data_IF_257374384092
#
_entry.id   IF_257374384092
#
_cell.length_a   1.000
_cell.length_b   1.000
_cell.length_c   1.000
_cell.angle_alpha   90.00
_cell.angle_beta   90.00
_cell.angle_gamma   90.00
#
_symmetry.space_group_name_H-M   'P 1'
#
loop_
_entity.id
_entity.type
_entity.pdbx_description
1 polymer ?
#
# COMPACT_ATOMS: atom_id res chain seq x y z
N UNK A 1 5.47 -3.88 40.43
CA UNK A 1 5.29 -4.44 39.22
C UNK A 1 6.14 -3.21 38.03
N UNK A 2 6.82 -3.65 36.85
CA UNK A 2 7.87 -2.98 36.66
C UNK A 2 6.95 -2.25 35.27
N UNK A 3 7.17 -0.89 34.99
CA UNK A 3 6.08 -0.38 34.75
C UNK A 3 7.15 0.20 33.22
N UNK A 4 6.48 -0.19 32.18
CA UNK A 4 6.56 -0.23 30.73
C UNK A 4 6.32 0.91 30.29
N UNK A 5 7.62 1.51 29.97
CA UNK A 5 7.55 3.14 29.24
C UNK A 5 7.71 3.17 27.33
N UNK A 6 7.08 3.58 27.31
CA UNK A 6 7.16 4.54 25.82
C UNK A 6 7.21 5.51 25.32
N UNK A 7 8.16 5.65 24.68
CA UNK A 7 8.29 7.37 23.89
C UNK A 7 7.55 7.75 22.74
N UNK A 8 6.47 8.49 22.37
CA UNK A 8 5.97 8.76 21.18
C UNK A 8 6.41 10.36 20.90
N UNK A 9 6.72 10.05 19.53
CA UNK A 9 6.87 11.70 19.00
C UNK A 9 5.44 11.38 18.04
N UNK A 10 4.32 12.41 18.01
CA UNK A 10 3.33 12.41 17.70
C UNK A 10 3.48 13.75 16.26
N UNK A 11 2.87 13.31 15.31
CA UNK A 11 2.78 14.53 14.41
C UNK A 11 1.45 15.27 14.58
N UNK A 12 2.10 16.72 14.68
CA UNK A 12 0.82 17.53 15.20
C UNK A 12 0.53 18.97 13.99
N UNK A 13 -0.68 19.24 13.40
CA UNK A 13 -0.74 19.64 12.13
C UNK A 13 -2.46 20.00 12.17
N UNK A 14 -2.87 20.88 11.66
CA UNK A 14 -4.14 20.83 11.43
C UNK A 14 -4.23 22.25 9.90
N UNK A 15 -4.80 21.43 8.97
CA UNK A 15 -5.05 22.02 7.43
C UNK A 15 -5.46 23.43 7.37
N UNK A 16 -6.56 23.51 8.04
CA UNK A 16 -6.90 25.10 8.54
C UNK A 16 -6.63 25.88 9.36
N UNK A 17 -5.56 25.70 9.68
CA UNK A 17 -4.58 26.58 11.17
C UNK A 17 -3.18 27.19 10.24
N UNK A 18 -3.34 28.39 10.44
CA UNK A 18 -1.70 28.67 9.67
C UNK A 18 -0.40 28.57 11.05
N UNK A 19 0.02 27.69 11.13
CA UNK A 19 1.02 26.82 11.45
C UNK A 19 1.69 25.75 11.18
N UNK A 20 3.20 25.74 11.35
CA UNK A 20 4.08 24.72 10.63
C UNK A 20 3.46 23.42 11.55
N UNK A 21 3.28 22.12 10.86
CA UNK A 21 4.20 20.70 11.41
C UNK A 21 4.64 20.69 12.54
N UNK A 22 4.31 20.23 13.50
CA UNK A 22 5.64 19.84 14.93
C UNK A 22 5.50 18.24 14.75
N UNK A 23 6.59 17.89 15.86
CA UNK A 23 6.07 16.98 16.47
C UNK A 23 6.11 17.14 18.21
N UNK A 24 5.47 16.91 19.06
CA UNK A 24 4.95 16.82 20.58
C UNK A 24 5.63 15.01 20.99
N UNK A 25 6.26 15.72 21.91
CA UNK A 25 6.81 14.20 22.36
C UNK A 25 6.29 13.93 23.58
N UNK A 26 5.78 12.73 23.81
CA UNK A 26 5.22 11.91 25.37
C UNK A 26 6.07 10.74 26.09
N UNK A 27 5.75 10.48 26.97
CA UNK A 27 5.52 9.49 27.44
C UNK A 27 4.96 9.05 28.59
N UNK A 28 4.73 7.93 27.91
CA UNK A 28 3.77 6.89 28.67
C UNK A 28 3.92 5.85 28.83
N UNK A 29 3.08 5.71 30.02
CA UNK A 29 3.63 3.95 30.51
C UNK A 29 2.34 3.36 30.27
N UNK A 30 2.67 1.74 29.70
CA UNK A 30 1.57 0.93 29.53
C UNK A 30 1.43 -0.82 30.09
N UNK A 31 0.89 -1.32 29.84
CA UNK A 31 0.70 -2.48 30.36
C UNK A 31 0.41 -3.82 29.36
N UNK A 32 0.87 -4.48 28.98
CA UNK A 32 1.05 -5.84 28.40
C UNK A 32 -0.17 -5.94 27.86
N UNK A 33 -1.45 -6.19 28.78
CA UNK A 33 -2.65 -6.35 27.77
C UNK A 33 -3.53 -4.80 27.34
N UNK A 34 -2.86 -3.51 26.80
CA UNK A 34 -3.16 -2.49 26.43
C UNK A 34 -3.29 -2.89 24.69
N UNK A 35 -3.75 -2.35 24.56
CA UNK A 35 -4.02 -1.76 22.86
C UNK A 35 -3.45 -0.58 22.47
N UNK A 36 -3.35 -0.79 20.98
CA UNK A 36 -2.72 0.44 20.23
C UNK A 36 -4.24 1.68 20.58
N UNK A 37 -5.10 1.38 20.36
CA UNK A 37 -6.30 2.57 20.93
C UNK A 37 -6.29 3.06 22.42
N UNK A 38 -5.71 2.58 23.34
CA UNK A 38 -5.73 2.63 24.72
C UNK A 38 -4.59 3.76 24.62
N UNK A 39 -3.54 3.47 23.81
CA UNK A 39 -2.42 4.66 23.76
C UNK A 39 -2.96 5.61 23.65
N UNK A 40 -3.57 5.49 22.35
CA UNK A 40 -4.29 6.90 21.74
C UNK A 40 -5.26 7.94 22.05
N UNK A 41 -5.68 7.00 23.46
CA UNK A 41 -6.61 7.76 24.26
C UNK A 41 -6.27 8.39 25.33
N UNK A 42 -4.60 7.87 25.41
CA UNK A 42 -3.96 8.79 26.01
C UNK A 42 -3.55 10.35 25.82
N UNK A 43 -3.45 10.73 24.67
CA UNK A 43 -2.69 11.29 23.47
C UNK A 43 -3.85 12.55 23.51
N UNK A 44 -3.84 13.96 24.87
CA UNK A 44 -4.81 14.70 24.44
C UNK A 44 -5.10 15.58 23.75
N UNK A 45 -5.83 15.52 22.80
CA UNK A 45 -6.22 16.77 22.06
C UNK A 45 -5.64 16.43 20.36
N UNK A 46 -5.07 15.06 20.39
CA UNK A 46 -4.21 14.31 19.10
C UNK A 46 -5.97 14.01 18.52
N UNK A 47 -6.12 14.38 17.22
CA UNK A 47 -6.73 13.63 16.20
C UNK A 47 -6.79 12.54 15.66
N UNK A 48 -7.63 11.02 15.76
CA UNK A 48 -6.86 9.66 15.11
C UNK A 48 -8.42 9.19 14.69
N UNK A 49 -8.13 8.18 13.91
CA UNK A 49 -9.72 7.09 13.82
C UNK A 49 -9.40 6.03 15.10
N UNK A 50 -10.67 5.86 15.14
CA UNK A 50 -10.57 4.53 16.08
C UNK A 50 -10.49 3.44 15.13
N UNK A 51 -11.06 3.49 13.63
CA UNK A 51 -9.96 2.46 12.74
C UNK A 51 -9.28 2.95 13.06
N UNK A 52 -7.85 1.71 13.30
CA UNK A 52 -6.65 2.22 13.46
C UNK A 52 -6.38 2.08 11.43
N UNK A 53 -5.40 3.51 11.07
CA UNK A 53 -5.13 3.93 10.16
C UNK A 53 -4.39 4.71 9.89
N UNK A 54 -3.11 4.76 10.73
CA UNK A 54 -1.86 5.39 10.37
C UNK A 54 0.05 4.84 10.05
N UNK A 55 0.66 5.53 10.43
CA UNK A 55 1.97 5.00 10.71
C UNK A 55 2.37 4.95 11.86
N UNK A 56 3.08 4.38 12.28
CA UNK A 56 4.14 4.15 13.33
C UNK A 56 5.89 4.16 12.61
N UNK A 57 6.56 4.52 12.99
CA UNK A 57 8.59 4.71 12.48
C UNK A 57 7.86 4.35 10.56
N UNK A 58 6.95 5.48 9.85
CA UNK A 58 6.47 5.41 8.30
C UNK A 58 6.16 4.39 7.93
N UNK A 59 5.84 2.93 8.59
CA UNK A 59 5.36 1.45 8.61
C UNK A 59 3.79 1.91 9.06
N UNK A 60 3.58 1.48 7.99
CA UNK A 60 1.60 1.58 7.56
C UNK A 60 1.25 0.67 8.35
N UNK A 61 0.05 0.53 9.76
CA UNK A 61 -0.87 0.01 10.61
C UNK A 61 -2.35 0.20 10.63
N UNK A 62 -3.12 -0.99 10.14
CA UNK A 62 -4.20 -0.88 10.20
C UNK A 62 -5.37 -1.58 10.88
N UNK A 63 -4.85 -2.21 12.21
CA UNK A 63 -5.32 -2.75 12.80
C UNK A 63 -5.02 -2.31 14.25
N UNK A 64 -5.91 -2.40 15.34
CA UNK A 64 -5.40 -2.19 16.93
C UNK A 64 -4.83 -3.50 17.39
N UNK A 65 -3.78 -3.73 17.72
CA UNK A 65 -2.62 -4.71 17.94
C UNK A 65 -2.32 -4.31 19.25
N UNK A 66 -1.64 -5.12 20.27
CA UNK A 66 -1.83 -5.34 21.48
C UNK A 66 0.21 -4.38 21.51
N UNK A 67 -0.05 -3.45 22.47
CA UNK A 67 1.19 -2.34 22.47
C UNK A 67 2.38 -3.42 22.51
N UNK A 68 2.24 -4.48 22.99
CA UNK A 68 3.60 -5.46 23.46
C UNK A 68 3.81 -6.30 22.32
N UNK A 69 3.28 -6.06 21.00
CA UNK A 69 3.36 -6.76 19.99
C UNK A 69 3.71 -5.52 19.05
N UNK A 70 3.37 -4.78 18.97
CA UNK A 70 3.70 -3.26 18.20
C UNK A 70 5.54 -3.07 19.11
N UNK A 71 5.68 -3.08 20.35
CA UNK A 71 6.77 -2.83 20.57
C UNK A 71 8.05 -3.82 19.99
N UNK A 72 7.78 -5.38 20.10
CA UNK A 72 8.08 -5.99 19.23
C UNK A 72 9.12 -5.53 18.12
N UNK A 73 8.13 -5.36 17.68
CA UNK A 73 7.85 -4.65 15.94
C UNK A 73 8.66 -3.43 15.52
N UNK A 74 8.60 -2.17 16.90
CA UNK A 74 9.16 -1.41 16.20
C UNK A 74 9.92 -0.31 17.16
N UNK A 75 10.00 -1.52 18.42
CA UNK A 75 10.88 -1.15 19.79
C UNK A 75 9.74 -0.05 20.64
N UNK A 76 10.74 0.82 21.61
CA UNK A 76 9.55 1.21 22.24
C UNK A 76 9.98 2.94 21.83
N UNK A 77 10.26 3.16 21.07
CA UNK A 77 10.50 4.54 20.53
C UNK A 77 9.63 4.83 19.10
N UNK A 78 8.23 5.76 19.33
CA UNK A 78 7.80 5.43 18.01
C UNK A 78 7.52 6.89 17.19
N UNK A 79 7.05 6.84 16.41
CA UNK A 79 6.96 8.09 15.46
C UNK A 79 5.44 7.73 14.98
N UNK A 80 4.51 8.77 15.83
CA UNK A 80 3.07 8.32 15.07
C UNK A 80 2.86 9.53 14.14
N UNK A 81 2.66 9.07 12.67
CA UNK A 81 2.40 10.18 11.14
C UNK A 81 1.25 9.69 10.92
N UNK A 82 0.26 10.47 10.34
CA UNK A 82 -0.85 10.09 9.73
C UNK A 82 -0.27 9.29 8.15
N UNK A 83 -1.04 8.96 7.68
CA UNK A 83 -0.69 7.91 6.69
C UNK A 83 0.13 8.67 5.69
N UNK A 84 -0.79 9.69 5.35
CA UNK A 84 0.09 10.81 4.15
C UNK A 84 -0.08 12.07 5.23
N UNK A 85 0.83 13.16 4.91
CA UNK A 85 1.15 14.22 5.61
C UNK A 85 0.88 14.90 4.50
N UNK A 86 0.53 15.09 3.17
CA UNK A 86 0.10 15.56 1.79
C UNK A 86 -0.73 15.96 1.94
N UNK A 87 -1.60 14.56 2.40
CA UNK A 87 -3.41 14.91 2.76
C UNK A 87 -3.70 14.85 4.22
N UNK A 88 -2.49 15.24 5.21
CA UNK A 88 -3.43 15.42 6.50
C UNK A 88 -4.21 16.47 6.82
N UNK A 89 -5.46 16.02 7.36
CA UNK A 89 -6.52 16.70 7.48
C UNK A 89 -6.06 17.67 9.27
N UNK A 90 -6.14 16.61 10.32
CA UNK A 90 -5.60 16.89 11.87
C UNK A 90 -4.86 15.90 12.07
N UNK A 91 -3.81 16.19 12.64
CA UNK A 91 -2.82 15.60 13.51
C UNK A 91 -2.82 13.66 13.06
N UNK A 92 -3.49 12.87 13.25
CA UNK A 92 -2.90 11.58 12.31
C UNK A 92 -3.95 11.14 11.56
N UNK A 93 -4.98 12.27 11.28
CA UNK A 93 -6.30 11.46 10.28
C UNK A 93 -5.93 12.65 8.71
N UNK A 94 -6.10 11.77 7.50
CA UNK A 94 -6.50 12.19 6.76
C UNK A 94 -7.64 12.76 5.64
N UNK A 95 -7.47 13.79 5.08
CA UNK A 95 -8.78 14.42 3.81
C UNK A 95 -9.18 13.44 3.13
N UNK A 96 -9.70 12.28 3.48
CA UNK A 96 -10.08 11.26 2.40
C UNK A 96 -10.77 11.97 1.16
N UNK A 97 -11.61 12.97 1.57
CA UNK A 97 -12.28 13.81 0.40
C UNK A 97 -11.40 14.53 -0.36
N UNK A 98 -10.67 14.61 -0.08
CA UNK A 98 -9.12 15.96 -0.96
C UNK A 98 -8.66 14.36 -2.08
N UNK A 99 -8.20 13.63 -1.53
CA UNK A 99 -7.82 12.49 -2.44
C UNK A 99 -8.37 11.68 -3.00
N UNK A 100 -10.07 11.84 -3.09
CA UNK A 100 -11.30 11.44 -3.77
C UNK A 100 -11.48 12.05 -4.99
N UNK A 101 -11.27 13.20 -5.03
CA UNK A 101 -10.94 14.48 -6.09
C UNK A 101 -9.96 14.00 -7.53
N UNK A 102 -8.97 13.31 -7.40
CA UNK A 102 -8.07 13.00 -7.68
C UNK A 102 -8.73 12.23 -8.88
N UNK A 103 -9.95 11.29 -8.49
CA UNK A 103 -10.41 10.01 -9.27
C UNK A 103 -11.37 10.72 -10.04
N UNK A 104 -12.00 11.62 -10.02
CA UNK A 104 -13.62 12.54 -11.01
C UNK A 104 -13.39 12.18 -12.19
N UNK A 105 -11.78 12.27 -12.95
CA UNK A 105 -12.15 12.12 -14.14
C UNK A 105 -11.96 10.99 -14.77
N UNK A 106 -11.64 9.87 -13.84
CA UNK A 106 -12.19 8.06 -14.23
C UNK A 106 -13.76 8.03 -14.13
N UNK A 107 -14.37 8.72 -13.07
CA UNK A 107 -15.53 8.19 -12.60
C UNK A 107 -16.21 9.05 -13.79
N UNK A 108 -15.95 10.09 -14.42
CA UNK A 108 -16.94 10.38 -15.83
C UNK A 108 -16.60 9.67 -16.81
N UNK A 109 -15.60 8.46 -17.12
CA UNK A 109 -15.50 7.97 -17.88
C UNK A 109 -16.15 6.89 -17.77
N UNK A 110 -16.08 6.28 -16.42
CA UNK A 110 -17.69 5.12 -15.78
C UNK A 110 -18.82 5.51 -15.54
N UNK A 111 -19.00 6.41 -16.38
CA UNK A 111 -20.70 7.25 -15.75
C UNK A 111 -22.01 5.92 -15.54
N UNK A 112 -21.56 4.67 -15.87
CA UNK A 112 -22.79 2.98 -15.70
C UNK A 112 -22.50 2.69 -14.19
N UNK A 113 -20.96 3.23 -13.53
CA UNK A 113 -21.39 2.51 -12.43
C UNK A 113 -22.26 3.31 -11.39
N UNK A 114 -22.70 2.52 -10.00
CA UNK A 114 -23.52 3.04 -9.23
C UNK A 114 -23.26 3.70 -8.27
N UNK A 115 -23.71 4.80 -7.28
CA UNK A 115 -23.45 5.61 -6.82
C UNK A 115 -22.82 4.87 -5.50
N UNK A 116 -23.26 3.44 -5.54
CA UNK A 116 -22.99 2.86 -3.67
C UNK A 116 -21.79 2.18 -3.82
N UNK A 117 -20.92 1.75 -5.57
CA UNK A 117 -19.88 0.72 -6.22
C UNK A 117 -18.85 2.78 -6.58
N UNK A 118 -19.60 3.72 -6.67
CA UNK A 118 -18.03 4.99 -6.73
C UNK A 118 -17.46 5.06 -5.01
N UNK A 119 -18.80 5.15 -4.01
CA UNK A 119 -18.58 5.29 -2.47
C UNK A 119 -17.34 4.12 -2.34
N UNK A 120 -17.86 3.46 -2.92
CA UNK A 120 -16.56 1.50 -2.57
C UNK A 120 -15.34 2.31 -2.95
N UNK A 121 -14.92 2.80 -3.29
CA UNK A 121 -13.48 3.55 -3.28
C UNK A 121 -12.80 3.85 -2.16
N UNK A 122 -13.70 4.55 -1.49
CA UNK A 122 -13.27 5.16 0.19
C UNK A 122 -12.82 3.40 0.84
N UNK A 123 -13.13 2.55 0.90
CA UNK A 123 -12.41 1.89 1.60
C UNK A 123 -11.24 1.15 1.16
N UNK A 124 -10.79 1.57 0.01
CA UNK A 124 -9.50 1.39 -0.90
C UNK A 124 -8.78 2.00 -0.85
N UNK A 125 -9.31 3.43 -0.44
CA UNK A 125 -8.20 5.05 -0.41
C UNK A 125 -7.38 4.63 -0.24
N UNK A 126 -6.98 4.02 1.64
CA UNK A 126 -5.71 4.21 2.66
C UNK A 126 -4.99 3.45 2.27
N UNK A 127 -5.53 2.26 1.36
CA UNK A 127 -4.29 1.39 0.90
C UNK A 127 -3.35 2.11 -0.32
N UNK A 128 -3.19 3.34 -0.65
CA UNK A 128 -2.62 3.97 -1.65
C UNK A 128 -1.10 4.40 -0.78
N UNK A 129 -1.53 5.04 0.71
CA UNK A 129 -0.21 5.39 1.50
C UNK A 129 0.12 4.60 2.04
N UNK A 130 0.20 3.08 2.07
CA UNK A 130 1.18 1.99 2.37
C UNK A 130 2.54 2.56 1.60
N UNK A 131 2.33 2.06 0.26
CA UNK A 131 3.58 2.70 -1.08
C UNK A 131 3.85 3.42 -0.76
N UNK A 132 6.16 4.15 0.03
CA UNK A 132 6.60 4.72 -0.29
C UNK A 132 6.93 5.42 -2.17
N UNK A 133 6.56 5.02 -2.73
CA UNK A 133 6.89 5.74 -4.15
C UNK A 133 6.29 7.17 -4.16
N UNK A 134 7.25 7.59 -4.95
CA UNK A 134 6.88 9.23 -4.72
C UNK A 134 6.40 9.98 -5.93
N UNK A 135 6.39 9.35 -7.36
CA UNK A 135 6.00 9.32 -8.58
C UNK A 135 4.45 10.33 -7.89
N UNK A 136 4.44 11.50 -8.27
CA UNK A 136 2.94 12.15 -8.53
C UNK A 136 2.08 12.38 -9.83
N UNK A 137 1.94 11.37 -10.66
CA UNK A 137 1.43 10.87 -11.62
C UNK A 137 0.71 9.14 -10.97
N UNK A 138 1.45 8.24 -9.90
CA UNK A 138 1.00 7.53 -10.11
C UNK A 138 -0.47 7.06 -9.24
N UNK A 139 -1.16 6.38 -10.02
CA UNK A 139 -2.97 6.59 -9.70
C UNK A 139 -3.24 5.77 -8.09
N UNK A 140 -2.60 4.86 -7.22
CA UNK A 140 -2.46 4.35 -6.06
C UNK A 140 -2.88 2.83 -6.12
N UNK A 141 -1.99 2.05 -4.94
CA UNK A 141 -2.63 0.85 -5.29
C UNK A 141 -3.80 0.36 -4.47
N UNK A 142 -4.51 0.94 -4.23
CA UNK A 142 -5.97 0.65 -3.39
C UNK A 142 -6.83 1.49 -4.74
N UNK A 143 -6.40 2.33 -5.50
CA UNK A 143 -7.08 2.42 -6.43
C UNK A 143 -6.86 1.42 -7.49
N UNK A 144 -6.14 0.35 -7.24
CA UNK A 144 -6.01 -0.06 -8.64
C UNK A 144 -6.88 -1.39 -7.67
N UNK A 145 -6.61 -1.63 -6.98
CA UNK A 145 -7.41 -3.05 -6.47
C UNK A 145 -8.97 -2.91 -6.62
N UNK A 146 -9.40 -1.64 -5.85
CA UNK A 146 -10.61 -0.93 -6.71
C UNK A 146 -11.26 -1.22 -7.99
N UNK A 147 -10.40 -1.01 -8.87
CA UNK A 147 -10.60 -1.05 -10.24
C UNK A 147 -10.23 -2.53 -10.52
N UNK A 148 -9.38 -3.74 -9.82
CA UNK A 148 -9.82 -4.84 -9.87
C UNK A 148 -11.62 -5.50 -9.66
N UNK A 149 -11.96 -4.88 -8.58
CA UNK A 149 -13.02 -4.88 -7.90
C UNK A 149 -14.50 -4.72 -8.92
N UNK A 150 -14.01 -3.78 -9.58
CA UNK A 150 -15.22 -3.22 -10.75
C UNK A 150 -15.24 -4.10 -11.67
N UNK A 151 -13.81 -4.66 -12.41
CA UNK A 151 -13.52 -5.89 -13.30
C UNK A 151 -14.61 -7.02 -12.87
N UNK A 152 -14.43 -7.67 -11.79
CA UNK A 152 -15.06 -8.75 -11.66
C UNK A 152 -16.58 -8.50 -11.79
N UNK A 153 -17.28 -7.50 -11.71
CA UNK A 153 -18.69 -7.18 -11.51
C UNK A 153 -18.83 -6.50 -12.88
N UNK A 154 -18.23 -6.09 -13.95
CA UNK A 154 -18.34 -5.45 -15.47
C UNK A 154 -17.62 -6.26 -15.85
N UNK A 155 -17.29 -7.28 -16.37
CA UNK A 155 -16.84 -8.45 -17.58
C UNK A 155 -16.98 -7.93 -18.49
N UNK A 156 -17.89 -7.27 -19.20
CA UNK A 156 -18.01 -7.01 -20.81
C UNK A 156 -16.87 -5.22 -20.48
N UNK A 157 -16.46 -4.37 -19.61
CA UNK A 157 -16.01 -3.34 -19.58
C UNK A 157 -14.89 -3.99 -18.97
N UNK A 158 -14.05 -5.17 -18.42
CA UNK A 158 -12.89 -5.33 -17.92
C UNK A 158 -11.98 -5.06 -18.45
N UNK A 159 -11.96 -5.34 -19.89
CA UNK A 159 -10.18 -4.55 -20.73
C UNK A 159 -10.18 -3.02 -20.63
N UNK A 160 -12.00 -2.57 -20.85
CA UNK A 160 -11.61 -0.72 -20.72
C UNK A 160 -11.28 -0.32 -19.25
N UNK A 161 -11.40 -0.71 -18.55
CA UNK A 161 -11.13 -0.55 -16.93
C UNK A 161 -9.70 -1.23 -17.09
N UNK A 162 -9.37 -2.03 -17.22
CA UNK A 162 -7.88 -2.65 -16.87
C UNK A 162 -6.60 -1.61 -18.00
N UNK A 163 -7.39 -0.86 -19.36
CA UNK A 163 -6.54 0.24 -19.70
C UNK A 163 -6.23 1.12 -18.83
N UNK A 164 -7.72 1.91 -18.59
CA UNK A 164 -7.48 2.91 -17.43
C UNK A 164 -6.48 2.79 -16.84
N UNK A 165 -5.85 1.46 -16.03
CA UNK A 165 -5.08 1.86 -15.14
C UNK A 165 -3.37 1.07 -15.61
N UNK A 166 -3.78 0.92 -17.09
CA UNK A 166 -2.43 0.76 -17.99
C UNK A 166 -1.21 1.59 -18.22
N UNK A 167 -1.53 3.03 -17.72
CA UNK A 167 -0.59 3.81 -18.60
C UNK A 167 0.94 3.74 -18.04
N UNK A 168 2.18 3.63 -18.78
CA UNK A 168 3.48 3.81 -18.59
C UNK A 168 3.95 4.80 -17.20
N UNK A 169 3.18 5.82 -17.14
CA UNK A 169 3.34 6.52 -16.45
C UNK A 169 2.82 7.15 -14.93
N UNK A 170 1.75 6.13 -14.63
CA UNK A 170 0.64 6.47 -13.68
C UNK A 170 0.11 4.98 -13.32
N UNK A 171 0.44 4.02 -14.06
CA UNK A 171 -0.69 2.91 -13.76
C UNK A 171 0.36 1.61 -12.75
N UNK A 172 -0.64 0.52 -13.00
CA UNK A 172 -0.24 -0.89 -12.02
C UNK A 172 1.40 -1.80 -12.61
N UNK A 173 1.89 -1.15 -13.66
CA UNK A 173 3.11 -1.35 -14.03
C UNK A 173 4.01 -0.98 -13.11
N UNK A 174 3.83 -0.12 -12.42
CA UNK A 174 5.22 1.06 -11.37
C UNK A 174 4.77 0.68 -10.34
N UNK A 175 3.74 -0.68 -9.63
CA UNK A 175 3.51 -1.14 -8.50
C UNK A 175 5.31 -2.21 -8.71
N UNK A 176 5.72 -2.04 -6.96
CA UNK A 176 6.53 -2.80 -6.38
C UNK A 176 6.11 -3.17 -5.07
N UNK A 177 6.65 -4.45 -4.64
CA UNK A 177 6.49 -4.88 -3.45
C UNK A 177 6.11 -3.98 -2.22
N UNK A 178 5.55 -3.78 -1.43
CA UNK A 178 4.98 -2.95 -0.16
C UNK A 178 5.11 -3.82 0.99
N UNK A 179 5.40 -4.57 0.82
CA UNK A 179 4.73 -5.33 2.35
C UNK A 179 5.94 -5.03 3.51
N UNK A 180 7.12 -4.30 3.11
CA UNK A 180 8.17 -4.11 3.90
C UNK A 180 7.66 -2.89 4.46
N UNK A 181 6.76 -2.27 4.29
CA UNK A 181 5.89 -0.94 4.56
C UNK A 181 4.61 -1.13 4.87
N UNK A 182 4.29 -2.00 5.59
CA UNK A 182 3.13 -2.64 5.89
C UNK A 182 3.65 -3.64 7.16
N UNK A 183 2.61 -3.36 8.73
CA UNK A 183 2.97 -4.05 9.46
C UNK A 183 2.58 -5.31 9.51
N UNK A 184 3.67 -6.63 10.29
CA UNK A 184 3.86 -8.13 9.93
C UNK A 184 4.27 -7.96 8.72
N UNK A 185 4.81 -7.58 7.58
CA UNK A 185 5.26 -8.13 6.26
C UNK A 185 3.88 -8.18 5.52
N UNK A 186 2.22 -7.75 5.80
CA UNK A 186 1.80 -8.69 5.10
C UNK A 186 1.72 -8.80 3.42
N UNK A 187 2.15 -9.30 2.56
CA UNK A 187 1.86 -9.62 0.93
C UNK A 187 0.68 -9.79 0.23
N UNK A 188 -0.19 -9.59 1.50
CA UNK A 188 -1.33 -9.61 0.36
C UNK A 188 -1.86 -8.83 -0.81
N UNK A 189 -1.70 -7.49 -0.18
CA UNK A 189 -1.55 -6.67 -1.45
C UNK A 189 -0.14 -6.46 -2.66
N UNK A 190 0.44 -7.22 -2.47
CA UNK A 190 1.65 -7.47 -3.23
C UNK A 190 1.14 -8.66 -4.43
N UNK A 191 0.40 -9.54 -4.10
CA UNK A 191 0.23 -10.66 -4.80
C UNK A 191 -1.29 -10.13 -5.53
N UNK A 192 -1.96 -9.61 -5.09
CA UNK A 192 -3.31 -8.92 -5.50
C UNK A 192 -2.80 -8.01 -6.76
N UNK A 193 -1.78 -6.89 -6.17
CA UNK A 193 -1.46 -6.32 -8.04
C UNK A 193 -0.43 -6.90 -8.66
N UNK A 194 0.24 -7.91 -8.36
CA UNK A 194 0.60 -9.06 -9.04
C UNK A 194 -0.02 -10.13 -10.20
N UNK A 195 -1.38 -10.16 -9.66
CA UNK A 195 -2.18 -11.03 -10.75
C UNK A 195 -2.65 -9.73 -11.50
N UNK A 196 -2.91 -8.23 -11.34
CA UNK A 196 -3.38 -7.69 -12.07
C UNK A 196 -2.37 -6.97 -13.19
N UNK A 197 -0.90 -7.49 -12.98
CA UNK A 197 0.16 -7.27 -13.37
C UNK A 197 0.53 -8.33 -14.92
N UNK A 198 0.00 -9.03 -14.26
CA UNK A 198 -0.01 -10.87 -15.11
C UNK A 198 -1.17 -10.48 -16.13
N UNK A 199 -2.24 -9.78 -15.76
CA UNK A 199 -3.42 -9.94 -16.72
C UNK A 199 -2.89 -9.18 -17.83
N UNK A 200 -2.72 -7.62 -16.91
CA UNK A 200 -2.03 -6.84 -18.30
C UNK A 200 -0.45 -7.41 -19.09
N UNK A 201 0.22 -7.51 -18.49
CA UNK A 201 1.24 -8.32 -19.60
C UNK A 201 0.57 -9.29 -20.43
N UNK A 202 -0.39 -10.10 -20.43
CA UNK A 202 -0.85 -11.09 -20.85
C UNK A 202 -1.94 -10.44 -22.21
N UNK A 203 -2.79 -9.29 -21.75
CA UNK A 203 -3.58 -8.63 -22.63
C UNK A 203 -3.33 -8.37 -23.72
N UNK A 204 -4.17 -7.66 -24.74
CA UNK A 204 -3.40 -7.02 -26.11
C UNK A 204 -3.24 -5.34 -26.03
N UNK A 205 -3.41 -4.88 -25.01
CA UNK A 205 -3.05 -3.64 -24.57
C UNK A 205 -1.60 -3.48 -24.82
N UNK A 206 -1.42 -1.78 -25.62
CA UNK A 206 -0.09 -1.24 -25.65
C UNK A 206 0.39 -0.69 -24.66
N UNK A 207 1.61 -0.23 -24.39
CA UNK A 207 2.67 -1.22 -25.40
C UNK A 207 3.25 -2.93 -24.31
N UNK A 208 2.21 -3.04 -23.22
CA UNK A 208 2.33 -4.43 -22.76
C UNK A 208 2.35 -6.04 -23.43
N UNK A 209 1.70 -5.73 -24.32
CA UNK A 209 1.60 -7.07 -25.14
C UNK A 209 2.65 -6.96 -26.24
N UNK A 210 3.70 -5.64 -26.65
CA UNK A 210 4.52 -6.00 -27.10
C UNK A 210 6.44 -6.07 -26.24
N UNK A 211 6.14 -5.76 -24.98
CA UNK A 211 6.84 -6.16 -23.98
C UNK A 211 7.12 -7.26 -23.25
N UNK A 212 5.71 -7.82 -23.34
CA UNK A 212 5.66 -9.32 -22.61
C UNK A 212 6.42 -10.01 -24.05
N UNK A 213 5.87 -10.25 -24.99
CA UNK A 213 6.69 -10.66 -26.35
C UNK A 213 8.28 -10.71 -26.21
N UNK A 214 8.73 -9.21 -26.11
CA UNK A 214 10.22 -9.43 -26.00
C UNK A 214 10.65 -9.85 -25.38
N UNK A 215 10.46 -9.63 -23.81
CA UNK A 215 10.60 -10.34 -22.68
C UNK A 215 10.84 -11.78 -22.53
N UNK A 216 9.54 -12.48 -23.23
CA UNK A 216 9.70 -14.23 -23.99
C UNK A 216 10.85 -14.29 -24.64
N UNK A 217 11.01 -13.33 -25.78
CA UNK A 217 11.82 -13.79 -26.69
C UNK A 217 13.55 -13.95 -26.22
N UNK A 218 13.53 -13.53 -24.72
CA UNK A 218 14.67 -13.29 -23.95
C UNK A 218 15.35 -14.71 -23.90
N UNK A 219 14.41 -15.89 -23.31
CA UNK A 219 14.96 -17.37 -22.80
C UNK A 219 14.95 -17.98 -24.42
N UNK A 220 16.59 -17.87 -24.12
CA UNK A 220 17.32 -18.97 -25.20
C UNK A 220 17.57 -20.42 -24.28
N UNK A 221 16.90 -21.63 -24.73
CA UNK A 221 18.04 -22.21 -23.63
C UNK A 221 19.11 -22.85 -25.25
N UNK A 222 19.31 -23.73 -24.64
CA UNK A 222 21.20 -24.12 -25.45
C UNK A 222 20.33 -25.27 -25.82
N UNK A 223 20.09 -26.00 -26.90
CA UNK A 223 19.39 -27.41 -27.35
C UNK A 223 20.61 -28.49 -27.48
N UNK A 224 21.54 -28.30 -26.97
CA UNK A 224 22.74 -29.11 -26.76
C UNK A 224 23.21 -29.14 -25.17
N UNK A 225 22.60 -29.88 -24.42
CA UNK A 225 22.77 -29.67 -22.65
C UNK A 225 24.12 -30.52 -22.54
N UNK A 226 25.40 -29.89 -22.12
CA UNK A 226 26.45 -31.27 -21.92
C UNK A 226 26.34 -32.05 -21.27
N UNK A 227 26.01 -33.13 -22.43
CA UNK A 227 26.61 -34.52 -21.64
C UNK A 227 26.58 -34.61 -20.29
N UNK A 228 26.36 -35.29 -19.30
CA UNK A 228 26.71 -35.48 -18.39
C UNK A 228 27.35 -36.29 -18.59
N UNK A 229 28.86 -36.53 -17.89
CA UNK A 229 29.89 -37.69 -18.19
C UNK A 229 29.16 -38.48 -17.21
N UNK A 230 29.33 -39.92 -18.88
CA UNK A 230 28.74 -41.18 -17.74
C UNK A 230 29.95 -41.49 -16.85
N UNK A 231 29.34 -42.24 -16.43
CA UNK A 231 30.43 -42.96 -15.13
C UNK A 231 31.54 -44.25 -15.78
N UNK A 232 32.41 -44.30 -17.15
CA UNK A 232 32.87 -44.67 -17.91
C UNK A 232 34.37 -44.27 -17.78
N UNK A 233 34.65 -42.77 -18.01
CA UNK A 233 36.18 -42.26 -17.44
C UNK A 233 36.45 -42.39 -16.35
N UNK A 234 36.31 -42.69 -15.00
CA UNK A 234 36.85 -43.15 -13.59
C UNK A 234 37.40 -44.01 -13.54
N UNK A 235 38.27 -44.59 -15.08
CA UNK A 235 38.71 -45.78 -14.67
C UNK A 235 39.96 -45.71 -15.36
N UNK A 236 40.81 -44.59 -15.74
CA UNK A 236 42.27 -44.83 -16.36
C UNK A 236 42.82 -43.69 -15.60
N UNK A 237 43.06 -43.23 -14.71
CA UNK A 237 44.25 -42.11 -14.19
C UNK A 237 44.52 -42.97 -13.12
#
# INVERSE_FOLDING_TARGET
MSVLKLHLKVFRFEAKKDYNPAYESYFLEYQEDQYLLDILKQLKGVSYNENIALKINQIAVFEDAKVSDLVAFFSKEWVLDPLSKRYALKDLTIDEKEVLKNYEDFFKQVSYITKGEKEELEKFIQINFINPQTNPKYLGDGFFLYVKWLMKRYPTERNRLLEMISKPESGVMNFLSVAHYLYKNDDNIDHEIYELQEILTNSKIKPWKDFAKNLLSLFQYNPNPLKRPTPQNLRAL
#
